data_IF_673090582241
#
_entry.id   IF_673090582241
#
_cell.length_a   1.000
_cell.length_b   1.000
_cell.length_c   1.000
_cell.angle_alpha   90.00
_cell.angle_beta   90.00
_cell.angle_gamma   90.00
#
_symmetry.space_group_name_H-M   'P 1'
#
loop_
_entity.id
_entity.type
_entity.pdbx_description
1 polymer ?
#
# COMPACT_ATOMS: atom_id res chain seq x y z
N UNK A 1 -9.06 -25.79 -3.83
CA UNK A 1 -8.52 -25.10 -2.47
C UNK A 1 -7.11 -24.42 -2.69
N UNK A 2 -6.33 -25.19 -2.94
CA UNK A 2 -4.94 -25.45 -2.73
C UNK A 2 -4.91 -23.88 -3.92
N UNK A 3 -5.16 -23.76 -4.86
CA UNK A 3 -5.13 -22.67 -6.02
C UNK A 3 -5.27 -21.63 -5.58
N UNK A 4 -6.44 -21.47 -4.94
CA UNK A 4 -6.86 -20.26 -3.86
C UNK A 4 -6.10 -19.39 -3.06
N UNK A 5 -5.36 -20.82 -2.12
CA UNK A 5 -4.14 -20.37 -1.15
C UNK A 5 -3.50 -19.70 -1.96
N UNK A 6 -2.54 -20.50 -2.62
CA UNK A 6 -1.47 -19.97 -3.27
C UNK A 6 -1.58 -18.94 -4.24
N UNK A 7 -2.74 -18.55 -4.53
CA UNK A 7 -3.09 -17.41 -5.22
C UNK A 7 -3.06 -16.04 -4.48
N UNK A 8 -3.92 -16.46 -3.23
CA UNK A 8 -3.92 -15.55 -2.11
C UNK A 8 -2.85 -15.02 -1.55
N UNK A 9 -2.02 -15.84 -1.18
CA UNK A 9 -0.34 -15.68 -0.85
C UNK A 9 0.24 -14.72 -1.81
N UNK A 10 0.05 -15.32 -3.30
CA UNK A 10 1.15 -14.22 -3.94
C UNK A 10 0.73 -13.37 -4.07
N UNK A 11 -0.43 -12.90 -4.46
CA UNK A 11 -0.55 -11.38 -4.19
C UNK A 11 -0.44 -10.66 -2.77
N UNK A 12 -1.67 -11.78 -1.71
CA UNK A 12 -0.65 -10.87 -0.64
C UNK A 12 0.72 -10.64 -0.50
N UNK A 13 1.88 -11.44 -1.16
CA UNK A 13 3.20 -11.21 -0.64
C UNK A 13 3.58 -9.76 -1.74
N UNK A 14 2.77 -9.78 -3.18
CA UNK A 14 3.26 -8.58 -3.89
C UNK A 14 2.86 -7.57 -3.57
N UNK A 15 1.50 -7.82 -2.50
CA UNK A 15 0.92 -5.95 -2.22
C UNK A 15 1.40 -5.63 -0.69
N UNK A 16 2.06 -6.64 -0.16
CA UNK A 16 3.12 -7.11 0.96
C UNK A 16 4.45 -6.01 0.49
N UNK A 17 4.81 -6.44 -0.38
CA UNK A 17 6.57 -5.66 -1.18
C UNK A 17 6.11 -3.80 -1.36
N UNK A 18 4.86 -3.93 -2.74
CA UNK A 18 4.35 -2.76 -2.84
C UNK A 18 4.36 -2.11 -1.48
N UNK A 19 3.96 -2.27 -0.05
CA UNK A 19 3.23 -1.58 0.75
C UNK A 19 4.61 -0.79 1.50
N UNK A 20 5.12 -1.65 1.57
CA UNK A 20 6.45 -1.34 2.06
C UNK A 20 7.22 -0.65 1.63
N UNK A 21 7.19 -0.79 -0.19
CA UNK A 21 7.84 0.08 -1.09
C UNK A 21 7.30 1.55 -0.80
N UNK A 22 6.41 1.55 -0.56
CA UNK A 22 5.31 2.64 -0.40
C UNK A 22 5.95 3.29 1.18
N UNK A 23 5.58 2.77 1.96
CA UNK A 23 5.75 2.88 3.77
C UNK A 23 7.49 3.70 3.41
N UNK A 24 8.21 2.98 3.07
CA UNK A 24 9.83 3.13 3.17
C UNK A 24 10.95 4.21 2.41
N UNK A 25 9.85 4.79 1.26
CA UNK A 25 10.45 4.97 0.11
C UNK A 25 10.00 6.12 -0.20
N UNK A 26 8.46 5.88 -1.08
CA UNK A 26 7.64 6.82 -1.04
C UNK A 26 7.36 8.07 -0.44
N UNK A 27 6.54 7.65 0.62
CA UNK A 27 6.48 8.70 1.37
C UNK A 27 7.13 9.37 2.08
N UNK A 28 8.44 9.07 2.46
CA UNK A 28 9.65 9.90 2.98
C UNK A 28 9.57 10.65 1.92
N UNK A 29 10.10 10.36 0.34
CA UNK A 29 10.47 11.18 -0.72
C UNK A 29 9.15 12.51 -0.93
N UNK A 30 8.12 12.41 -1.03
CA UNK A 30 7.09 13.26 -0.98
C UNK A 30 7.34 14.12 0.36
N UNK A 31 7.48 13.62 1.40
CA UNK A 31 7.31 14.54 2.77
C UNK A 31 8.86 15.14 2.27
N UNK A 32 9.93 14.85 1.88
CA UNK A 32 10.59 15.76 1.82
C UNK A 32 10.99 16.60 0.53
N UNK A 33 9.82 16.35 -0.72
CA UNK A 33 9.34 17.09 -1.32
C UNK A 33 8.42 18.84 -1.31
N UNK A 34 7.65 18.00 -0.28
CA UNK A 34 6.59 18.78 0.46
C UNK A 34 7.41 20.06 1.51
N UNK A 35 8.04 19.23 2.02
CA UNK A 35 9.11 20.35 2.84
C UNK A 35 9.78 21.49 2.15
N UNK A 36 10.47 21.01 1.33
CA UNK A 36 11.29 21.71 0.65
C UNK A 36 10.35 23.08 0.04
N UNK A 37 8.95 22.65 -0.41
CA UNK A 37 8.28 23.94 -1.09
C UNK A 37 7.84 24.34 0.18
N UNK A 38 7.73 23.91 1.15
CA UNK A 38 6.80 25.46 2.09
C UNK A 38 7.91 25.73 2.66
N UNK A 39 9.18 25.33 3.40
CA UNK A 39 10.21 26.05 3.79
C UNK A 39 10.95 26.40 2.92
N UNK A 40 11.27 26.12 1.48
CA UNK A 40 12.37 27.29 0.79
C UNK A 40 11.52 28.16 -0.30
N UNK A 41 10.19 28.00 -0.25
CA UNK A 41 9.75 29.24 -1.37
C UNK A 41 9.91 29.23 -2.75
N UNK A 42 11.10 28.42 -3.07
CA UNK A 42 11.89 28.16 -4.10
C UNK A 42 11.71 27.21 -5.17
N UNK A 43 10.65 26.32 -5.08
CA UNK A 43 9.93 25.75 -6.03
C UNK A 43 9.28 26.76 -6.67
N UNK A 44 9.46 27.40 -7.63
CA UNK A 44 8.05 28.26 -8.49
C UNK A 44 7.29 27.37 -9.13
N UNK A 45 6.21 27.54 -9.72
CA UNK A 45 5.44 26.89 -10.16
C UNK A 45 5.24 25.54 -10.55
N UNK A 46 6.61 25.09 -11.59
CA UNK A 46 6.83 24.11 -11.92
C UNK A 46 7.50 22.78 -10.65
N UNK A 47 7.67 23.30 -9.72
CA UNK A 47 7.96 22.81 -8.36
C UNK A 47 6.58 22.11 -7.46
N UNK A 48 5.91 22.94 -7.56
CA UNK A 48 4.43 22.97 -6.78
C UNK A 48 3.68 21.35 -7.79
N UNK A 49 3.92 21.51 -9.03
CA UNK A 49 3.32 20.86 -9.98
C UNK A 49 3.51 19.47 -9.63
N UNK A 50 5.28 19.53 -9.59
CA UNK A 50 5.98 18.22 -9.14
C UNK A 50 5.59 17.62 -8.04
N UNK A 51 5.75 18.54 -6.89
CA UNK A 51 5.26 17.93 -5.87
C UNK A 51 3.69 17.36 -5.79
N UNK A 52 2.53 17.94 -6.17
CA UNK A 52 1.45 17.56 -6.32
C UNK A 52 1.07 16.07 -7.03
N UNK A 53 2.01 15.90 -8.46
CA UNK A 53 1.84 14.58 -9.12
C UNK A 53 2.64 13.50 -8.40
N UNK A 54 3.78 13.92 -7.55
CA UNK A 54 4.29 13.14 -6.44
C UNK A 54 3.15 12.31 -5.48
N UNK A 55 2.36 13.79 -4.96
CA UNK A 55 1.73 13.48 -3.96
C UNK A 55 0.24 12.55 -4.30
N UNK A 56 -0.46 12.97 -5.96
CA UNK A 56 -1.42 11.74 -5.88
C UNK A 56 -0.78 10.39 -6.37
N UNK A 57 0.35 10.49 -7.22
CA UNK A 57 1.42 9.13 -7.26
C UNK A 57 1.37 8.56 -6.01
N UNK A 58 1.65 8.77 -4.82
CA UNK A 58 1.73 8.39 -3.14
C UNK A 58 0.37 7.75 -3.13
N UNK A 59 -0.84 8.65 -3.51
CA UNK A 59 -2.34 7.90 -2.73
C UNK A 59 -2.58 7.02 -3.62
N UNK A 60 -2.26 7.53 -5.07
CA UNK A 60 -2.79 6.10 -6.44
C UNK A 60 -2.27 4.72 -5.76
N UNK A 61 -0.58 4.61 -5.35
CA UNK A 61 -0.03 3.68 -4.68
C UNK A 61 -0.91 3.33 -3.96
N UNK A 62 -0.93 4.18 -2.89
CA UNK A 62 -2.50 3.59 -1.41
C UNK A 62 -3.17 3.16 -1.75
N UNK A 63 -4.36 3.46 -2.39
CA UNK A 63 -5.42 2.92 -2.61
C UNK A 63 -5.32 1.60 -3.32
N UNK A 64 -3.85 1.64 -4.51
CA UNK A 64 -4.09 0.20 -4.91
C UNK A 64 -3.25 -0.91 -4.04
N UNK A 65 -2.48 -0.74 -2.81
CA UNK A 65 -2.40 -1.71 -1.26
C UNK A 65 -3.53 -1.48 -0.78
N UNK A 66 -4.51 -0.89 -0.81
CA UNK A 66 -5.97 -0.87 -0.04
C UNK A 66 -7.09 -1.93 -0.52
N UNK A 67 -7.33 -1.55 -1.85
CA UNK A 67 -7.97 -2.59 -2.65
C UNK A 67 -7.55 -3.39 -2.83
N UNK A 68 -6.18 -3.86 -3.17
CA UNK A 68 -5.10 -5.10 -3.66
C UNK A 68 -5.37 -5.65 -2.29
N UNK A 69 -4.71 -5.45 -1.43
CA UNK A 69 -5.07 -6.03 0.26
C UNK A 69 -6.35 -6.68 0.63
N UNK A 70 -7.16 -5.62 0.49
CA UNK A 70 -8.46 -6.11 -0.04
C UNK A 70 -9.21 -7.03 -0.59
N UNK A 71 -8.84 -7.57 -1.70
CA UNK A 71 -8.63 -8.73 -2.68
C UNK A 71 -8.07 -9.92 -2.05
N UNK A 72 -6.94 -9.61 -1.69
CA UNK A 72 -5.70 -10.38 -1.16
C UNK A 72 -6.56 -11.23 0.05
N UNK A 73 -6.81 -10.31 1.33
CA UNK A 73 -7.19 -10.87 2.48
C UNK A 73 -8.18 -11.70 2.12
N UNK A 74 -9.40 -11.75 1.31
CA UNK A 74 -10.69 -12.14 1.31
C UNK A 74 -10.15 -13.69 -0.16
N UNK A 75 -9.16 -13.36 -0.46
CA UNK A 75 -8.97 -14.70 -1.28
C UNK A 75 -8.43 -15.54 -0.01
N UNK A 76 -7.35 -15.55 0.40
CA UNK A 76 -6.79 -15.90 1.67
C UNK A 76 -7.40 -16.54 3.28
N UNK A 77 -8.68 -15.50 3.47
CA UNK A 77 -9.86 -15.71 4.38
C UNK A 77 -10.63 -17.13 4.01
N UNK A 78 -10.86 -17.33 3.03
CA UNK A 78 -12.01 -18.20 2.66
C UNK A 78 -11.53 -19.22 2.62
N UNK A 79 -10.61 -19.77 2.70
CA UNK A 79 -9.20 -21.17 2.91
C UNK A 79 -8.73 -21.29 4.45
N UNK A 80 -8.37 -20.25 4.60
CA UNK A 80 -8.20 -20.67 5.88
C UNK A 80 -8.91 -20.84 6.93
N UNK A 81 -10.13 -20.45 6.55
CA UNK A 81 -11.49 -20.79 7.52
C UNK A 81 -11.87 -22.15 7.24
N UNK A 82 -12.18 -22.54 6.05
CA UNK A 82 -12.21 -23.59 5.81
C UNK A 82 -11.59 -24.78 5.51
N UNK A 83 -10.03 -24.19 5.19
CA UNK A 83 -9.48 -25.83 5.42
C UNK A 83 -7.61 -25.30 6.08
N UNK A 84 -7.94 -24.60 7.06
CA UNK A 84 -6.84 -24.10 7.99
C UNK A 84 -5.81 -24.12 7.25
N UNK A 85 -5.20 -23.94 5.96
CA UNK A 85 -4.21 -24.24 5.35
C UNK A 85 -3.32 -22.67 5.61
N UNK A 86 -1.93 -23.06 6.58
CA UNK A 86 -0.78 -22.33 6.50
C UNK A 86 -0.39 -21.58 5.73
N UNK A 87 -0.48 -21.84 4.75
CA UNK A 87 -0.10 -20.28 3.21
C UNK A 87 -1.44 -19.68 3.63
N UNK A 88 -2.45 -20.08 3.59
CA UNK A 88 -3.27 -19.27 3.46
C UNK A 88 -3.75 -18.07 4.77
N UNK A 89 -2.86 -18.03 5.93
CA UNK A 89 -3.01 -17.74 6.96
C UNK A 89 -1.44 -16.66 6.83
N UNK A 90 -0.55 -17.31 6.56
CA UNK A 90 0.20 -16.33 5.48
C UNK A 90 -0.14 -14.49 4.78
N UNK A 91 -0.75 -15.60 3.98
CA UNK A 91 -1.52 -14.37 2.95
C UNK A 91 -2.46 -13.45 3.68
N UNK A 92 -3.45 -13.74 5.01
CA UNK A 92 -4.15 -12.96 5.44
C UNK A 92 -2.97 -12.21 6.19
N UNK A 93 -2.10 -12.46 6.69
CA UNK A 93 -0.97 -12.05 7.79
C UNK A 93 -0.59 -10.45 6.64
N UNK A 94 -0.01 -10.80 5.06
CA UNK A 94 0.60 -10.34 4.36
C UNK A 94 -0.44 -9.34 3.97
N UNK A 95 -1.44 -9.31 3.62
CA UNK A 95 -2.34 -8.84 3.28
C UNK A 95 -3.15 -7.85 4.08
N UNK A 96 -3.08 -8.30 5.33
CA UNK A 96 -3.53 -7.17 6.22
C UNK A 96 -2.17 -6.20 6.62
N UNK A 97 -1.33 -6.62 6.13
CA UNK A 97 0.14 -4.95 6.67
C UNK A 97 -0.39 -4.35 5.30
N UNK A 98 -0.26 -5.10 3.65
CA UNK A 98 -0.76 -3.83 3.00
C UNK A 98 -1.83 -3.50 3.34
N UNK A 99 -3.09 -3.61 4.13
CA UNK A 99 -4.10 -2.83 3.83
C UNK A 99 -4.18 -1.87 4.94
N UNK A 100 -3.29 -1.93 6.40
CA UNK A 100 -2.83 -1.09 7.30
C UNK A 100 -2.31 0.10 6.51
N UNK A 101 -1.10 -0.49 5.72
CA UNK A 101 -0.21 1.14 5.31
C UNK A 101 -0.87 1.41 4.39
N UNK A 102 -1.72 0.71 3.30
CA UNK A 102 -2.89 1.56 2.56
C UNK A 102 -4.36 2.47 2.79
N UNK A 103 -4.08 2.14 3.87
CA UNK A 103 -5.22 3.04 5.04
C UNK A 103 -4.54 4.30 5.56
N UNK A 104 -3.18 4.12 6.10
CA UNK A 104 -2.54 4.67 6.46
C UNK A 104 -2.12 6.25 5.52
N UNK A 105 -1.63 5.50 4.45
CA UNK A 105 -2.13 7.13 3.35
C UNK A 105 -2.68 6.99 2.30
N UNK A 106 -3.52 6.36 1.96
CA UNK A 106 -4.36 6.48 0.83
C UNK A 106 -5.77 6.82 1.40
N UNK A 107 -6.03 7.00 2.56
CA UNK A 107 -7.12 7.53 3.66
C UNK A 107 -6.52 8.90 4.64
N UNK A 108 -7.44 9.88 4.54
CA UNK A 108 -7.27 11.19 5.02
C UNK A 108 -7.16 11.17 6.85
N UNK A 109 -7.26 9.48 7.06
CA UNK A 109 -7.66 9.03 8.59
C UNK A 109 -5.94 9.65 9.33
N UNK A 110 -4.72 9.96 9.14
CA UNK A 110 -3.36 9.97 9.65
C UNK A 110 -2.55 11.07 8.70
N UNK A 111 -3.02 11.63 8.02
CA UNK A 111 -2.49 12.65 7.11
C UNK A 111 -2.70 14.15 7.70
#
# INVERSE_FOLDING_TARGET
MKALSVTGLVLGTLLLLLSLYLQFSVVPSVEYMEAMYIEGGDMGAMGGDLWMAAHEGMMNMAYTCLIGGGLALILSIIPFIKTKNKLALAGVLFSLVALVIGLMHGTHMFS
#
